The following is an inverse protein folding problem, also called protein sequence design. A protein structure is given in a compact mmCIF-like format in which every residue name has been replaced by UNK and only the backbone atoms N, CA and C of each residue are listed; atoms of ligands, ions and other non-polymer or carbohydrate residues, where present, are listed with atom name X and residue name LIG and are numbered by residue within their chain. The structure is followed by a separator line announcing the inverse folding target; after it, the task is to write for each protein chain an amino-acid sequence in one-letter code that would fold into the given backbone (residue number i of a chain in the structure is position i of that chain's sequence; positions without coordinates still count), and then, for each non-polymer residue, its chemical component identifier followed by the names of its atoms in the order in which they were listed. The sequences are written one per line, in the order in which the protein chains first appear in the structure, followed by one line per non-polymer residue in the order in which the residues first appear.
data_IF_429532078795
#
_entry.id   IF_429532078795
#
_cell.length_a   1.000
_cell.length_b   1.000
_cell.length_c   1.000
_cell.angle_alpha   90.00
_cell.angle_beta   90.00
_cell.angle_gamma   90.00
#
_symmetry.space_group_name_H-M   'P 1'
#
loop_
_entity.id
_entity.type
_entity.pdbx_description
1 polymer ?
#
# COMPACT_ATOMS: atom_id res chain seq x y z
N UNK A 1 16.51 0.21 -22.47
CA UNK A 1 14.97 -0.35 -21.54
C UNK A 1 14.81 0.38 -19.88
N UNK A 2 14.29 1.04 -19.63
CA UNK A 2 14.64 1.54 -18.38
C UNK A 2 14.19 0.69 -17.55
N UNK A 3 15.03 0.21 -16.21
CA UNK A 3 14.38 -0.74 -15.46
C UNK A 3 13.42 0.57 -14.34
N UNK A 4 12.15 0.02 -15.05
CA UNK A 4 11.46 1.68 -13.66
C UNK A 4 11.59 1.01 -12.60
N UNK A 5 11.93 2.10 -11.94
CA UNK A 5 11.98 1.81 -10.27
C UNK A 5 11.16 1.03 -9.45
N UNK A 6 11.28 0.91 -8.45
CA UNK A 6 9.84 0.04 -7.79
C UNK A 6 9.00 1.00 -6.95
N UNK A 7 9.78 1.96 -7.31
CA UNK A 7 8.61 3.99 -6.86
C UNK A 7 7.75 3.90 -8.37
N UNK A 8 8.58 4.14 -8.81
CA UNK A 8 7.44 4.57 -10.11
C UNK A 8 6.21 3.51 -10.39
N UNK A 9 6.61 2.23 -10.20
CA UNK A 9 5.65 0.92 -9.80
C UNK A 9 4.51 0.74 -9.21
N UNK A 10 5.03 1.44 -8.39
CA UNK A 10 3.85 1.74 -6.97
C UNK A 10 3.07 2.87 -6.95
N UNK A 11 3.66 3.99 -7.77
CA UNK A 11 3.27 5.17 -8.08
C UNK A 11 2.44 5.31 -9.02
N UNK A 12 2.08 4.44 -9.95
CA UNK A 12 1.73 4.18 -11.49
C UNK A 12 0.08 4.46 -11.21
N UNK A 13 0.05 5.27 -12.07
CA UNK A 13 -1.67 5.34 -12.22
C UNK A 13 -2.58 5.71 -10.96
N UNK A 14 -1.90 6.32 -9.91
CA UNK A 14 -2.36 7.09 -8.90
C UNK A 14 -2.62 8.56 -8.84
N UNK A 15 -3.49 9.20 -8.55
CA UNK A 15 -3.94 10.46 -8.62
C UNK A 15 -3.22 11.11 -7.98
N UNK A 16 -2.29 12.88 -7.71
CA UNK A 16 -1.70 13.66 -7.09
C UNK A 16 -1.73 13.59 -6.13
N UNK A 17 -3.64 13.62 -5.26
CA UNK A 17 -3.67 13.33 -3.91
C UNK A 17 -3.74 11.89 -3.20
N UNK A 18 -3.46 11.15 -4.11
CA UNK A 18 -3.12 9.24 -3.97
C UNK A 18 -1.94 9.34 -3.72
N UNK A 19 -0.88 9.81 -4.84
CA UNK A 19 0.80 9.97 -4.33
C UNK A 19 0.77 10.48 -2.96
N UNK A 20 0.42 11.75 -2.54
CA UNK A 20 0.72 12.25 -1.55
C UNK A 20 0.50 11.54 -0.56
N UNK A 21 -1.00 10.96 -0.24
CA UNK A 21 -1.22 9.93 0.74
C UNK A 21 -0.48 8.37 0.69
N UNK A 22 0.13 8.29 -0.02
CA UNK A 22 0.57 7.24 -0.14
C UNK A 22 2.15 7.45 0.27
N UNK A 23 2.91 8.62 -0.36
CA UNK A 23 4.54 9.01 0.15
C UNK A 23 4.53 9.39 1.40
N UNK A 24 3.67 9.67 2.03
CA UNK A 24 3.68 10.27 3.25
C UNK A 24 4.01 9.51 4.39
N UNK A 25 5.25 9.82 5.19
CA UNK A 25 6.00 9.05 5.71
C UNK A 25 5.99 9.36 6.80
N UNK A 26 6.04 10.80 7.38
CA UNK A 26 6.21 10.87 8.81
C UNK A 26 5.20 11.91 9.50
N UNK A 27 4.36 11.39 10.76
CA UNK A 27 3.74 12.23 11.61
C UNK A 27 2.13 11.42 11.06
N UNK A 28 1.32 11.70 11.83
CA UNK A 28 -0.19 11.18 11.39
C UNK A 28 -0.88 12.00 9.97
N UNK A 29 -1.70 11.41 9.97
CA UNK A 29 -2.52 11.45 8.34
C UNK A 29 -3.62 11.12 8.48
N UNK A 30 -4.77 11.73 7.56
CA UNK A 30 -6.28 11.39 8.06
C UNK A 30 -6.74 11.78 6.28
N UNK A 31 -7.32 10.71 5.82
CA UNK A 31 -7.62 10.63 4.85
C UNK A 31 -9.33 10.48 4.47
N UNK A 32 -9.98 11.51 3.89
CA UNK A 32 -11.23 11.54 4.31
C UNK A 32 -11.47 11.37 2.30
N UNK A 33 -12.44 10.27 2.33
CA UNK A 33 -12.50 9.37 0.87
C UNK A 33 -13.89 8.96 0.44
N UNK A 34 -14.62 9.64 -0.31
CA UNK A 34 -16.00 9.38 -0.81
C UNK A 34 -15.92 7.80 -1.31
N UNK A 35 -17.07 7.38 -1.82
CA UNK A 35 -17.43 5.92 -2.64
C UNK A 35 -16.56 5.98 -3.67
N UNK A 36 -16.22 4.56 -4.16
CA UNK A 36 -15.27 5.17 -5.17
C UNK A 36 -13.75 5.38 -5.65
N UNK A 37 -13.60 6.53 -4.66
CA UNK A 37 -12.27 7.26 -4.44
C UNK A 37 -11.28 6.63 -4.58
N UNK A 38 -10.92 5.28 -4.78
CA UNK A 38 -10.18 4.18 -4.22
C UNK A 38 -9.04 4.33 -2.74
N UNK A 39 -9.80 4.42 -1.62
CA UNK A 39 -9.58 4.07 -0.56
C UNK A 39 -8.85 3.31 0.03
N UNK A 40 -8.66 1.56 -0.37
CA UNK A 40 -8.52 0.63 -0.15
C UNK A 40 -7.43 0.38 -1.00
N UNK A 41 -6.82 0.96 -2.68
CA UNK A 41 -5.97 1.12 -3.07
C UNK A 41 -5.12 1.62 -2.63
N UNK A 42 -5.13 3.26 -2.07
CA UNK A 42 -4.31 3.75 -1.32
C UNK A 42 -3.77 3.35 -0.22
N UNK A 43 -4.58 2.72 0.66
CA UNK A 43 -3.57 2.16 1.81
C UNK A 43 -3.28 0.76 1.02
N UNK A 44 -3.41 -0.03 0.74
CA UNK A 44 -2.34 -1.03 -0.28
C UNK A 44 -1.33 -0.41 -0.64
N UNK A 45 -1.15 0.13 -1.28
CA UNK A 45 0.10 1.32 -2.22
C UNK A 45 0.82 1.78 -1.40
N UNK A 46 0.18 2.51 0.19
CA UNK A 46 1.23 3.06 1.29
C UNK A 46 1.79 2.04 2.17
N UNK A 47 1.04 0.63 2.30
CA UNK A 47 1.72 -0.40 2.86
C UNK A 47 3.06 -0.96 2.08
N UNK A 48 2.55 -1.11 0.75
CA UNK A 48 3.54 -1.80 0.19
C UNK A 48 4.52 -0.74 -0.16
N UNK A 49 4.43 0.98 -0.12
CA UNK A 49 5.89 1.86 -0.16
C UNK A 49 6.14 2.07 0.74
N UNK A 50 5.46 1.64 1.97
CA UNK A 50 6.54 1.71 3.57
C UNK A 50 7.41 1.13 3.28
N UNK A 51 7.10 -0.44 3.20
CA UNK A 51 7.91 -2.09 2.83
C UNK A 51 8.91 -1.89 2.11
N UNK A 52 8.50 -1.43 0.58
CA UNK A 52 9.15 -1.65 -0.74
C UNK A 52 10.66 0.03 -0.42
N UNK A 53 10.18 0.93 -0.49
CA UNK A 53 10.85 1.95 -0.65
C UNK A 53 11.22 2.66 0.20
N UNK A 54 10.52 2.46 1.61
CA UNK A 54 11.21 2.92 2.96
C UNK A 54 11.92 2.12 4.10
N UNK A 55 11.70 1.18 3.60
CA UNK A 55 12.64 -0.23 4.22
C UNK A 55 11.38 -0.56 5.46
N UNK A 56 10.77 -0.27 5.86
CA UNK A 56 9.72 -0.24 7.81
C UNK A 56 9.79 -1.97 7.13
N UNK A 57 10.44 -2.67 8.28
CA UNK A 57 9.83 -3.92 8.50
C UNK A 57 8.12 -4.20 8.63
N UNK A 58 7.69 -5.05 7.39
CA UNK A 58 6.31 -5.63 7.86
C UNK A 58 5.46 -5.72 8.93
N UNK A 59 6.69 -6.39 9.92
CA UNK A 59 5.97 -6.61 11.47
C UNK A 59 5.86 -5.29 12.14
N UNK A 60 6.37 -4.34 11.81
CA UNK A 60 5.82 -2.81 12.65
C UNK A 60 4.99 -2.30 12.12
N UNK A 61 4.23 -2.72 10.82
CA UNK A 61 3.05 -2.23 10.29
C UNK A 61 1.35 -2.89 10.87
N UNK A 62 0.73 -2.13 11.41
CA UNK A 62 -0.43 -2.53 11.79
C UNK A 62 -1.70 -2.64 11.10
N UNK A 63 -2.25 -3.29 10.13
CA UNK A 63 -3.13 -2.55 9.56
C UNK A 63 -4.90 -3.37 10.15
N UNK A 64 -5.53 -2.57 10.55
CA UNK A 64 -7.28 -2.52 10.98
C UNK A 64 -8.41 -2.48 9.87
N UNK A 65 -9.14 -3.30 9.42
CA UNK A 65 -10.42 -3.49 9.11
C UNK A 65 -11.38 -3.67 9.31
N UNK A 66 -12.76 -3.10 9.24
CA UNK A 66 -13.89 -3.86 10.09
C UNK A 66 -14.17 -5.47 9.63
N UNK A 67 -13.71 -6.11 8.77
CA UNK A 67 -13.93 -6.89 8.18
C UNK A 67 -12.97 -8.02 7.95
N UNK A 68 -12.34 -9.43 7.77
CA UNK A 68 -11.76 -10.30 7.98
C UNK A 68 -11.64 -10.43 6.11
N UNK A 69 -12.23 -10.61 5.76
CA UNK A 69 -12.73 -10.43 4.35
C UNK A 69 -11.73 -9.07 3.88
N UNK A 70 -12.00 -7.97 4.00
CA UNK A 70 -11.21 -6.47 3.66
C UNK A 70 -9.83 -6.87 3.98
N UNK A 71 -9.10 -7.54 5.07
CA UNK A 71 -8.44 -7.38 5.39
C UNK A 71 -7.50 -8.45 4.76
N UNK A 72 -8.22 -9.70 4.44
CA UNK A 72 -7.39 -10.34 3.21
C UNK A 72 -7.17 -9.64 1.97
N UNK A 73 -8.62 -8.72 1.72
CA UNK A 73 -8.12 -8.40 0.58
C UNK A 73 -6.78 -7.44 0.26
N UNK A 74 -6.98 -6.56 1.67
CA UNK A 74 -5.85 -5.62 1.36
C UNK A 74 -4.39 -6.14 0.97
N UNK A 75 -4.53 -7.80 2.18
CA UNK A 75 -3.35 -8.19 2.28
C UNK A 75 -2.91 -8.69 0.91
N UNK A 76 -3.52 -9.27 0.20
CA UNK A 76 -3.26 -9.94 -1.07
C UNK A 76 -2.93 -9.04 -1.96
N UNK A 77 -3.21 -7.48 -1.78
CA UNK A 77 -2.98 -6.67 -2.95
C UNK A 77 -1.33 -5.87 -2.65
N UNK A 78 -1.34 -5.49 -1.13
CA UNK A 78 -0.07 -5.61 -1.12
C UNK A 78 1.00 -6.43 -1.14
N UNK A 79 0.99 -7.75 -1.22
CA UNK A 79 1.59 -9.31 -1.70
C UNK A 79 1.74 -9.21 -3.25
N UNK A 80 0.53 -9.13 -4.13
CA UNK A 80 0.89 -9.03 -5.07
C UNK A 80 1.56 -7.60 -5.82
N UNK A 81 1.70 -6.38 -4.81
CA UNK A 81 2.99 -5.44 -5.06
C UNK A 81 3.81 -5.74 -4.64
N UNK A 82 4.41 -6.57 -3.98
CA UNK A 82 5.38 -6.64 -4.03
C UNK A 82 6.34 -7.60 -4.09
N UNK A 83 5.47 -8.35 -4.84
CA UNK A 83 6.01 -10.02 -5.73
C UNK A 83 6.13 -10.94 -4.40
N UNK A 84 5.34 -11.05 -3.70
CA UNK A 84 5.38 -11.83 -2.81
C UNK A 84 4.55 -13.43 -2.50
N UNK A 85 5.56 -14.22 -2.15
CA UNK A 85 4.53 -15.38 -2.08
C UNK A 85 3.97 -16.02 -0.98
N UNK A 86 2.67 -15.66 -1.20
CA UNK A 86 1.79 -15.88 0.01
C UNK A 86 1.50 -17.42 0.39
N UNK A 87 2.39 -18.16 -0.29
CA UNK A 87 2.30 -19.99 0.24
C UNK A 87 3.21 -19.90 1.46
N UNK A 88 4.15 -19.06 1.51
CA UNK A 88 5.35 -19.17 2.45
C UNK A 88 4.83 -18.21 3.58
N UNK A 89 4.35 -17.21 3.80
CA UNK A 89 3.55 -16.19 4.85
C UNK A 89 2.17 -17.00 5.71
N UNK A 90 3.04 -17.75 6.36
CA UNK A 90 2.56 -18.53 7.83
C UNK A 90 3.05 -18.29 9.27
#
# INVERSE_FOLDING_TARGET
MALTSLTDNLLFGLSDRQRDAVTHTDGPLLIIAGPGSGKTRVMAHRVAYLIGVTGVSPWKILGVTFTNKAARELWNVVSDLLVWDLTNYK
#
